data_IF_082601842497
#
_entry.id   IF_082601842497
#
_cell.length_a   1.000
_cell.length_b   1.000
_cell.length_c   1.000
_cell.angle_alpha   90.00
_cell.angle_beta   90.00
_cell.angle_gamma   90.00
#
_symmetry.space_group_name_H-M   'P 1'
#
loop_
_entity.id
_entity.type
_entity.pdbx_description
1 polymer ?
#
# COMPACT_ATOMS: atom_id res chain seq x y z
N UNK A 1 -28.93 17.40 -2.99
CA UNK A 1 -28.41 16.32 -2.69
C UNK A 1 -27.99 15.18 -3.07
N UNK A 2 -28.01 14.96 -4.82
CA UNK A 2 -27.12 13.85 -5.21
C UNK A 2 -25.65 14.13 -4.97
N UNK A 3 -24.93 15.04 -5.15
CA UNK A 3 -23.73 15.04 -4.99
C UNK A 3 -23.44 15.07 -3.59
N UNK A 4 -23.82 15.11 -2.68
CA UNK A 4 -23.88 14.64 -0.97
C UNK A 4 -24.28 13.34 -0.82
N UNK A 5 -24.89 12.39 -1.45
CA UNK A 5 -24.53 11.18 -1.14
C UNK A 5 -23.50 10.33 -2.55
N UNK A 6 -23.01 11.05 -3.15
CA UNK A 6 -21.98 10.68 -4.16
C UNK A 6 -20.89 10.80 -3.54
N UNK A 7 -20.13 12.14 -2.77
CA UNK A 7 -19.69 12.46 -1.36
C UNK A 7 -19.34 11.52 -0.30
N UNK A 8 -20.82 11.60 0.37
CA UNK A 8 -20.46 10.73 1.32
C UNK A 8 -19.86 8.75 0.93
N UNK A 9 -20.58 8.54 -0.66
CA UNK A 9 -19.86 7.32 -1.38
C UNK A 9 -18.62 7.13 -1.46
N UNK A 10 -18.18 8.16 -1.69
CA UNK A 10 -16.44 8.44 -2.12
C UNK A 10 -15.97 8.00 -0.39
N UNK A 11 -16.43 8.77 0.17
CA UNK A 11 -15.67 8.73 1.78
C UNK A 11 -15.55 7.27 2.25
N UNK A 12 -17.03 6.36 2.10
CA UNK A 12 -17.25 5.25 2.73
C UNK A 12 -16.09 4.56 1.91
N UNK A 13 -16.31 4.46 0.26
CA UNK A 13 -15.56 3.19 -0.45
C UNK A 13 -13.96 3.96 -0.49
N UNK A 14 -13.81 4.84 0.11
CA UNK A 14 -12.37 4.96 0.81
C UNK A 14 -11.64 4.28 1.23
N UNK A 15 -12.58 4.47 2.72
CA UNK A 15 -12.61 3.89 4.02
C UNK A 15 -12.45 2.64 3.95
N UNK A 16 -13.38 1.71 2.79
CA UNK A 16 -13.35 0.44 2.61
C UNK A 16 -12.00 0.13 1.89
N UNK A 17 -11.93 0.87 1.37
CA UNK A 17 -10.54 0.52 0.58
C UNK A 17 -9.40 0.29 1.48
N UNK A 18 -9.34 1.54 2.37
CA UNK A 18 -7.98 1.85 3.58
C UNK A 18 -8.02 0.50 4.35
N UNK A 19 -9.37 0.23 4.85
CA UNK A 19 -10.08 -0.86 5.74
C UNK A 19 -9.46 -2.35 4.99
N UNK A 20 -9.18 -2.36 3.66
CA UNK A 20 -9.30 -4.06 2.78
C UNK A 20 -7.50 -4.20 2.77
N UNK A 21 -6.66 -2.78 2.30
CA UNK A 21 -5.62 -2.60 2.58
C UNK A 21 -4.56 -2.46 3.85
N UNK A 22 -5.34 -2.13 4.91
CA UNK A 22 -5.15 -2.73 6.29
C UNK A 22 -4.66 -4.33 6.63
N UNK A 23 -5.69 -5.09 6.41
CA UNK A 23 -6.08 -6.66 6.47
C UNK A 23 -4.63 -6.68 5.22
N UNK A 24 -4.93 -6.58 4.18
CA UNK A 24 -4.20 -7.36 2.76
C UNK A 24 -2.32 -7.04 3.83
N UNK A 25 -2.21 -6.11 3.99
CA UNK A 25 -1.23 -5.46 3.94
C UNK A 25 -0.23 -5.56 5.34
N UNK A 26 -1.03 -6.51 6.46
CA UNK A 26 -0.66 -6.96 7.87
C UNK A 26 0.35 -8.18 7.79
N UNK A 27 0.58 -9.17 6.56
CA UNK A 27 1.42 -9.48 6.38
C UNK A 27 2.60 -8.64 6.05
N UNK A 28 3.10 -7.75 5.46
CA UNK A 28 3.99 -7.08 5.20
C UNK A 28 4.52 -6.80 6.58
N UNK A 29 3.59 -6.09 7.26
CA UNK A 29 4.29 -5.36 8.59
C UNK A 29 4.53 -6.35 9.60
N UNK A 30 4.38 -7.99 9.88
CA UNK A 30 3.95 -9.06 10.65
C UNK A 30 4.60 -10.26 10.55
N UNK A 31 4.88 -10.56 8.43
CA UNK A 31 5.30 -12.15 8.44
C UNK A 31 6.64 -12.35 8.86
N UNK A 32 7.52 -11.49 8.77
CA UNK A 32 9.33 -11.24 9.23
C UNK A 32 9.24 -12.18 10.80
N UNK A 33 8.33 -11.08 11.85
CA UNK A 33 8.81 -11.42 13.05
C UNK A 33 7.86 -12.55 13.81
N UNK A 34 7.06 -12.83 12.98
CA UNK A 34 6.17 -14.11 13.38
C UNK A 34 6.37 -15.54 12.70
N UNK A 35 7.43 -15.38 11.49
CA UNK A 35 7.93 -16.60 10.90
C UNK A 35 9.29 -16.85 12.10
N UNK A 36 10.18 -15.59 12.25
CA UNK A 36 11.29 -15.75 13.06
C UNK A 36 11.40 -15.71 14.71
N UNK A 37 9.55 -16.17 15.14
CA UNK A 37 9.06 -16.34 16.40
C UNK A 37 10.07 -15.24 17.11
N UNK A 38 9.79 -14.24 16.88
CA UNK A 38 10.25 -13.14 17.70
C UNK A 38 9.45 -12.50 18.52
N UNK A 39 8.07 -12.74 18.19
CA UNK A 39 6.47 -12.06 19.09
C UNK A 39 5.75 -13.04 18.70
N UNK A 40 4.88 -13.11 19.18
CA UNK A 40 3.74 -14.21 19.37
C UNK A 40 2.42 -13.03 18.35
N UNK A 41 2.31 -13.64 17.88
CA UNK A 41 1.39 -13.42 16.52
C UNK A 41 0.12 -12.12 17.11
N UNK A 42 -0.38 -12.28 18.24
CA UNK A 42 -1.70 -11.62 18.34
C UNK A 42 -0.88 -10.56 19.08
N UNK A 43 0.29 -10.07 19.31
CA UNK A 43 0.86 -9.04 20.64
C UNK A 43 1.25 -8.01 18.89
N UNK A 44 1.73 -9.05 18.01
CA UNK A 44 2.05 -8.54 16.76
C UNK A 44 1.37 -8.06 16.31
N UNK A 45 0.23 -8.55 16.24
CA UNK A 45 -1.11 -7.61 15.58
C UNK A 45 -1.27 -6.61 16.25
N UNK A 46 -1.67 -6.56 17.79
CA UNK A 46 -2.16 -5.34 18.36
C UNK A 46 -1.29 -4.55 18.82
N UNK A 47 0.25 -4.58 18.52
CA UNK A 47 1.17 -3.22 18.04
C UNK A 47 1.21 -2.81 17.06
N UNK A 48 1.38 -3.82 15.83
CA UNK A 48 1.17 -3.26 14.48
C UNK A 48 -0.02 -2.12 14.68
N UNK A 49 -1.44 -2.74 15.03
CA UNK A 49 -2.47 -1.76 14.61
C UNK A 49 -1.74 -0.01 15.59
N UNK A 50 -1.48 -0.31 16.66
CA UNK A 50 -1.12 0.53 17.46
C UNK A 50 -0.28 1.71 16.69
N UNK A 51 0.77 1.17 16.19
CA UNK A 51 1.99 1.68 15.70
C UNK A 51 1.75 2.13 13.41
N UNK A 52 0.68 1.73 13.29
CA UNK A 52 0.04 2.25 11.97
C UNK A 52 -1.01 3.17 12.47
N UNK A 53 -1.79 3.12 13.46
CA UNK A 53 -2.48 4.44 13.70
C UNK A 53 -1.19 5.33 13.92
N UNK A 54 -0.46 5.70 14.76
CA UNK A 54 0.34 6.55 15.29
C UNK A 54 1.25 7.12 14.09
N UNK A 55 1.91 6.04 13.23
CA UNK A 55 2.87 6.06 12.15
C UNK A 55 1.88 7.35 10.84
N UNK A 56 0.45 6.73 10.84
CA UNK A 56 -0.50 7.41 9.82
C UNK A 56 -0.97 8.75 10.10
N UNK A 57 -0.53 9.19 11.71
CA UNK A 57 -0.57 10.89 12.70
C UNK A 57 0.18 11.48 12.01
N UNK A 58 1.46 11.18 11.87
CA UNK A 58 2.50 12.01 11.78
C UNK A 58 2.73 12.82 10.72
N UNK A 59 2.50 12.03 9.32
CA UNK A 59 3.28 12.48 8.09
C UNK A 59 1.84 12.86 7.53
N UNK A 60 2.08 13.96 6.02
CA UNK A 60 1.25 14.14 5.36
C UNK A 60 1.07 14.37 3.74
N UNK A 61 2.60 14.49 3.32
CA UNK A 61 3.28 14.47 2.30
C UNK A 61 2.64 13.84 0.84
N UNK A 62 2.88 12.15 1.61
CA UNK A 62 2.33 11.22 0.39
C UNK A 62 0.65 11.52 0.06
N UNK A 63 0.01 12.25 0.56
CA UNK A 63 -1.31 12.25 0.75
C UNK A 63 -1.41 13.39 -0.24
N UNK A 64 -1.00 14.61 -0.34
CA UNK A 64 -0.69 15.48 -1.29
C UNK A 64 -0.16 14.86 -2.16
N UNK A 65 0.88 14.15 -2.47
CA UNK A 65 1.65 13.77 -3.89
C UNK A 65 0.45 12.76 -4.47
N UNK A 66 -0.05 12.42 -3.94
CA UNK A 66 -1.65 11.57 -4.17
C UNK A 66 -2.72 12.31 -4.60
N UNK A 67 -3.20 13.18 -4.05
CA UNK A 67 -3.96 14.34 -4.56
C UNK A 67 -3.91 15.34 -6.02
N UNK A 68 -2.69 15.68 -5.41
CA UNK A 68 -1.96 16.82 -6.95
C UNK A 68 -1.56 16.06 -8.31
N UNK A 69 -0.98 14.70 -8.01
CA UNK A 69 -0.30 14.04 -8.91
C UNK A 69 -0.75 13.37 -9.85
N UNK A 70 -2.09 12.72 -9.66
CA UNK A 70 -2.90 12.16 -10.70
C UNK A 70 -3.82 13.21 -12.02
N UNK A 71 -4.30 14.22 -11.26
CA UNK A 71 -4.73 15.03 -12.87
C UNK A 71 -4.09 16.36 -12.16
N UNK A 72 -4.21 17.34 -13.27
CA UNK A 72 -3.69 18.41 -13.79
C UNK A 72 -4.70 19.69 -12.42
N UNK A 73 -6.09 19.25 -12.28
CA UNK A 73 -6.72 19.84 -11.35
C UNK A 73 -8.08 19.13 -10.84
N UNK A 74 -8.00 19.22 -9.15
CA UNK A 74 -9.13 18.62 -8.56
C UNK A 74 -10.38 19.37 -9.31
N UNK A 75 -10.77 20.23 -9.71
CA UNK A 75 -12.27 20.61 -10.71
C UNK A 75 -12.52 20.01 -11.89
N UNK A 76 -11.34 19.65 -12.47
CA UNK A 76 -11.65 18.52 -13.59
C UNK A 76 -12.61 16.76 -13.46
N UNK A 77 -12.02 16.10 -12.19
CA UNK A 77 -12.66 15.27 -11.92
C UNK A 77 -14.11 15.52 -10.39
N UNK A 78 -15.12 14.50 -10.77
CA UNK A 78 -15.81 14.17 -9.89
C UNK A 78 -16.13 12.85 -9.53
N UNK A 79 -17.01 12.74 -8.38
CA UNK A 79 -17.23 12.00 -7.73
C UNK A 79 -17.57 10.41 -8.17
N UNK A 80 -18.24 10.50 -9.34
CA UNK A 80 -18.29 9.18 -9.98
C UNK A 80 -17.23 8.75 -10.71
N UNK A 81 -16.07 9.67 -10.72
CA UNK A 81 -14.89 9.21 -11.59
C UNK A 81 -13.86 8.30 -10.33
N UNK A 82 -14.40 9.05 -8.77
CA UNK A 82 -13.23 8.59 -7.93
C UNK A 82 -14.06 7.14 -7.49
N UNK A 83 -15.77 7.07 -7.45
CA UNK A 83 -16.25 5.88 -6.77
C UNK A 83 -16.02 4.67 -7.88
N UNK A 84 -15.41 4.80 -9.17
CA UNK A 84 -15.39 3.96 -10.52
C UNK A 84 -13.92 3.26 -9.77
N UNK A 85 -12.98 4.64 -9.80
CA UNK A 85 -11.28 4.00 -9.32
C UNK A 85 -11.94 3.23 -8.23
N UNK A 86 -12.09 3.47 -7.02
CA UNK A 86 -12.05 3.11 -5.83
C UNK A 86 -12.87 1.93 -5.71
N UNK A 87 -13.93 1.28 -6.63
CA UNK A 87 -14.35 0.41 -6.98
C UNK A 87 -13.61 -0.79 -8.12
N UNK A 88 -12.89 -0.44 -8.33
CA UNK A 88 -11.83 -0.91 -9.47
C UNK A 88 -10.70 -1.62 -8.61
N UNK A 89 -9.81 -0.67 -7.48
CA UNK A 89 -9.02 -1.10 -6.74
C UNK A 89 -9.38 -2.26 -5.66
N UNK A 90 -10.74 -1.90 -5.22
CA UNK A 90 -11.12 -2.95 -4.05
C UNK A 90 -11.44 -4.00 -4.53
N UNK A 91 -12.28 -4.41 -6.31
CA UNK A 91 -12.52 -5.21 -6.52
C UNK A 91 -10.74 -6.55 -6.90
N UNK A 92 -9.82 -5.50 -7.26
CA UNK A 92 -8.60 -6.06 -7.08
C UNK A 92 -7.93 -6.69 -6.39
N UNK A 93 -8.09 -6.16 -5.17
CA UNK A 93 -7.43 -6.48 -3.68
C UNK A 93 -8.35 -7.37 -3.30
N UNK A 94 -9.60 -7.43 -3.35
CA UNK A 94 -10.37 -8.53 -2.66
C UNK A 94 -10.13 -9.77 -3.78
N UNK A 95 -10.46 -9.97 -4.82
CA UNK A 95 -9.61 -10.51 -6.04
C UNK A 95 -8.24 -11.51 -5.87
N UNK A 96 -7.30 -10.61 -5.16
CA UNK A 96 -6.00 -11.15 -4.88
C UNK A 96 -5.95 -11.90 -3.95
N UNK A 97 -6.63 -10.99 -2.93
CA UNK A 97 -6.50 -12.06 -1.49
C UNK A 97 -7.51 -12.94 -1.69
N UNK A 98 -8.22 -13.36 -1.81
CA UNK A 98 -9.92 -14.81 -2.33
C UNK A 98 -8.33 -15.48 -3.31
N UNK A 99 -7.05 -15.20 -3.84
CA UNK A 99 -6.51 -15.95 -4.70
C UNK A 99 -5.23 -16.40 -4.05
N UNK A 100 -5.07 -15.86 -3.08
CA UNK A 100 -4.42 -16.24 -2.05
C UNK A 100 -2.40 -15.31 -2.45
N UNK A 101 -2.85 -14.35 -3.45
CA UNK A 101 -1.65 -13.67 -4.02
C UNK A 101 -1.36 -12.59 -3.63
N UNK A 102 -0.20 -12.04 -3.12
CA UNK A 102 0.77 -10.45 -2.16
C UNK A 102 0.35 -9.81 -3.69
N UNK A 103 -0.54 -8.88 -3.32
CA UNK A 103 -0.69 -7.54 -4.13
C UNK A 103 -0.18 -6.42 -3.84
N UNK A 104 -0.26 -5.26 -4.41
CA UNK A 104 0.26 -4.18 -4.08
C UNK A 104 -1.09 -2.84 -4.30
N UNK A 105 -2.08 -3.09 -3.46
CA UNK A 105 -2.88 -2.28 -3.18
C UNK A 105 -2.38 -0.81 -3.95
N UNK A 106 -1.21 -0.35 -3.75
CA UNK A 106 -0.93 0.97 -4.32
C UNK A 106 -0.69 1.25 -5.59
N UNK A 107 -0.30 -0.18 -6.33
CA UNK A 107 -0.75 0.04 -7.85
C UNK A 107 -2.24 -0.10 -8.17
N UNK A 108 -2.99 -0.73 -7.62
CA UNK A 108 -4.13 -1.30 -7.70
C UNK A 108 -5.30 0.05 -7.29
N UNK A 109 -5.12 0.84 -6.69
CA UNK A 109 -5.56 2.54 -6.52
C UNK A 109 -5.22 3.40 -7.57
N UNK A 110 -3.73 3.34 -7.84
CA UNK A 110 -3.57 4.41 -8.63
C UNK A 110 -3.87 3.84 -10.25
N UNK A 111 -3.39 2.89 -10.81
CA UNK A 111 -4.09 2.72 -11.83
C UNK A 111 -5.49 2.46 -11.98
N UNK A 112 -6.59 2.04 -11.14
CA UNK A 112 -8.30 2.10 -11.63
C UNK A 112 -8.13 3.98 -11.71
N UNK A 113 -7.24 4.16 -10.52
CA UNK A 113 -7.76 6.07 -10.84
C UNK A 113 -7.29 6.62 -11.90
N UNK A 114 -6.05 6.20 -12.60
CA UNK A 114 -5.75 6.31 -13.76
C UNK A 114 -6.61 6.12 -15.08
N UNK A 115 -6.83 4.77 -15.26
CA UNK A 115 -7.90 4.12 -16.08
C UNK A 115 -9.43 4.69 -16.01
N UNK A 116 -9.77 5.12 -14.68
CA UNK A 116 -10.92 6.02 -14.75
C UNK A 116 -10.99 7.48 -15.21
N UNK A 117 -9.78 8.15 -14.93
CA UNK A 117 -9.74 9.19 -14.84
C UNK A 117 -9.78 9.63 -16.77
N UNK A 118 -8.77 8.36 -17.61
CA UNK A 118 -8.53 8.42 -19.02
C UNK A 118 -10.08 8.12 -19.75
N UNK A 119 -10.18 7.38 -19.23
CA UNK A 119 -11.75 6.99 -19.80
C UNK A 119 -12.88 8.19 -19.94
N UNK A 120 -12.83 8.90 -19.18
CA UNK A 120 -14.30 9.72 -18.58
C UNK A 120 -13.80 11.00 -19.21
N UNK A 121 -12.46 11.19 -19.15
CA UNK A 121 -12.33 12.78 -19.79
C UNK A 121 -10.69 12.92 -20.49
N UNK A 122 -10.32 11.95 -20.55
CA UNK A 122 -9.06 11.99 -22.13
C UNK A 122 -7.96 11.93 -21.01
N UNK A 123 -6.79 11.71 -22.30
CA UNK A 123 -5.10 11.98 -21.84
C UNK A 123 -5.16 13.29 -20.98
N UNK A 124 -5.44 14.67 -21.76
CA UNK A 124 -5.32 15.82 -21.39
C UNK A 124 -5.36 16.78 -19.83
N UNK A 125 -6.24 15.79 -19.09
CA UNK A 125 -6.15 15.84 -17.92
C UNK A 125 -5.51 14.80 -17.09
N UNK A 126 -4.83 13.89 -17.27
CA UNK A 126 -3.74 13.28 -16.47
C UNK A 126 -2.36 13.91 -16.20
N UNK A 127 -2.37 14.59 -15.30
CA UNK A 127 -0.97 15.56 -14.94
C UNK A 127 0.28 14.06 -15.09
N UNK A 128 0.47 14.04 -16.36
CA UNK A 128 1.84 12.38 -16.46
C UNK A 128 3.06 13.22 -15.91
N UNK A 129 3.77 14.23 -15.80
CA UNK A 129 4.94 14.21 -14.73
C UNK A 129 4.43 13.82 -13.43
N UNK A 130 3.31 14.08 -12.98
CA UNK A 130 3.19 13.40 -11.45
C UNK A 130 3.03 12.07 -11.49
N UNK A 131 2.33 11.52 -12.77
CA UNK A 131 1.59 10.21 -12.69
C UNK A 131 3.39 9.67 -12.95
N UNK A 132 4.05 9.88 -13.99
CA UNK A 132 5.23 9.10 -14.01
C UNK A 132 6.33 9.43 -12.93
N UNK A 133 6.14 10.09 -11.88
CA UNK A 133 6.77 10.49 -10.32
C UNK A 133 6.53 9.20 -9.30
N UNK A 134 5.08 9.31 -9.50
CA UNK A 134 4.48 7.90 -8.78
C UNK A 134 4.56 6.69 -8.96
N UNK A 135 4.84 6.50 -10.42
CA UNK A 135 4.82 5.03 -11.31
C UNK A 135 6.66 5.06 -10.90
N UNK A 136 7.14 5.60 -10.90
CA UNK A 136 8.94 5.57 -10.97
C UNK A 136 9.11 5.33 -9.46
N UNK A 137 8.30 5.83 -8.46
CA UNK A 137 8.79 6.03 -6.88
C UNK A 137 8.38 4.29 -6.20
N UNK A 138 7.02 3.54 -7.09
CA UNK A 138 6.87 2.26 -7.59
C UNK A 138 7.28 1.79 -7.58
N UNK A 139 8.05 1.59 -9.14
CA UNK A 139 8.89 0.61 -9.56
C UNK A 139 10.47 0.61 -8.97
N UNK A 140 10.85 1.86 -8.53
CA UNK A 140 11.96 2.14 -7.90
C UNK A 140 12.22 1.62 -6.47
N UNK A 141 11.69 1.87 -6.11
CA UNK A 141 11.52 1.26 -4.54
C UNK A 141 12.28 0.00 -3.89
N UNK A 142 11.50 -1.08 -4.62
CA UNK A 142 11.99 -2.35 -4.13
C UNK A 142 13.27 -2.49 -4.66
N UNK A 143 13.81 -1.63 -5.97
CA UNK A 143 15.38 -2.15 -6.18
C UNK A 143 16.19 -1.08 -5.21
N UNK A 144 15.91 0.06 -5.01
CA UNK A 144 16.49 0.50 -3.42
C UNK A 144 16.66 -0.64 -2.42
N UNK A 145 15.36 -1.10 -1.72
CA UNK A 145 15.46 -2.18 -0.81
C UNK A 145 16.20 -3.02 -1.08
N UNK A 146 16.11 -3.71 -2.02
CA UNK A 146 17.29 -4.62 -2.14
C UNK A 146 18.76 -4.02 -2.58
N UNK A 147 18.77 -3.14 -2.78
CA UNK A 147 20.42 -2.63 -3.09
C UNK A 147 20.45 -2.21 -1.25
N UNK A 148 19.84 -1.91 -0.58
CA UNK A 148 20.36 -1.04 0.93
C UNK A 148 20.40 -2.48 1.71
N UNK A 149 19.64 -3.35 1.52
CA UNK A 149 19.39 -4.18 2.25
C UNK A 149 20.34 -5.16 2.05
N UNK A 150 20.78 -5.79 0.96
CA UNK A 150 22.01 -5.98 0.65
C UNK A 150 23.42 -5.95 1.28
N UNK A 151 23.55 -4.43 1.50
CA UNK A 151 24.66 -3.73 1.73
C UNK A 151 25.04 -4.11 3.26
N UNK A 152 23.69 -3.53 3.81
CA UNK A 152 23.24 -3.70 5.37
C UNK A 152 23.14 -4.82 5.88
N UNK A 153 22.78 -5.78 5.11
CA UNK A 153 23.71 -7.65 5.93
C UNK A 153 24.68 -7.62 5.58
N UNK A 154 25.59 -7.73 4.56
CA UNK A 154 26.72 -7.70 4.43
C UNK A 154 27.83 -7.43 5.45
N UNK A 155 27.25 -6.17 5.93
CA UNK A 155 27.59 -5.16 7.21
C UNK A 155 27.24 -6.02 8.10
N UNK A 156 26.17 -6.36 8.65
CA UNK A 156 26.01 -6.89 9.84
C UNK A 156 26.62 -8.65 9.96
N UNK A 157 26.75 -8.89 8.99
CA UNK A 157 27.72 -10.21 8.78
C UNK A 157 29.26 -10.45 9.13
N UNK A 158 29.86 -8.94 8.44
CA UNK A 158 30.84 -8.83 8.93
C UNK A 158 31.56 -8.79 10.39
N UNK A 159 30.20 -8.02 11.22
CA UNK A 159 30.60 -7.30 12.42
C UNK A 159 29.93 -8.68 13.33
N UNK A 160 29.40 -9.80 13.08
CA UNK A 160 28.94 -11.05 13.45
C UNK A 160 30.01 -11.84 13.65
N UNK A 161 31.13 -11.69 12.32
CA UNK A 161 31.58 -13.21 11.89
C UNK A 161 32.75 -13.59 12.81
N UNK A 162 32.73 -13.30 13.92
CA UNK A 162 33.58 -13.89 15.61
C UNK A 162 32.84 -14.14 16.34
N UNK A 163 31.16 -14.36 16.29
CA UNK A 163 30.37 -14.51 17.52
C UNK A 163 29.77 -15.95 16.28
N UNK A 164 29.23 -16.41 18.18
CA UNK A 164 28.78 -17.73 17.43
C UNK A 164 27.36 -17.53 16.72
N UNK A 165 26.82 -18.51 16.03
CA UNK A 165 25.71 -18.26 14.78
C UNK A 165 24.21 -17.74 16.38
N UNK A 166 23.79 -18.88 17.37
CA UNK A 166 23.32 -19.21 18.24
C UNK A 166 23.37 -17.83 18.74
N UNK A 167 24.45 -17.02 19.32
CA UNK A 167 24.03 -16.27 20.26
C UNK A 167 23.69 -14.56 19.28
N UNK A 168 23.98 -14.52 18.28
CA UNK A 168 23.87 -13.66 17.18
C UNK A 168 22.47 -13.88 17.08
N UNK A 169 21.42 -14.41 16.73
CA UNK A 169 20.33 -14.69 16.56
C UNK A 169 19.49 -14.86 17.65
N UNK A 170 19.99 -15.11 18.53
CA UNK A 170 19.19 -14.44 20.53
C UNK A 170 19.32 -13.34 20.61
N UNK A 171 20.03 -12.76 20.41
CA UNK A 171 20.20 -10.82 20.16
C UNK A 171 19.33 -10.59 19.10
N UNK A 172 19.54 -10.82 17.91
CA UNK A 172 18.55 -10.52 16.64
C UNK A 172 16.86 -10.72 16.74
N UNK A 173 16.86 -11.65 17.38
CA UNK A 173 15.25 -11.85 18.04
C UNK A 173 14.81 -10.87 19.21
N UNK A 174 15.22 -10.64 19.95
CA UNK A 174 15.18 -9.50 20.49
C UNK A 174 14.79 -8.23 20.58
N UNK A 175 15.86 -7.80 19.43
CA UNK A 175 16.15 -6.71 18.80
C UNK A 175 14.91 -6.40 17.57
N UNK A 176 14.55 -7.46 16.89
CA UNK A 176 13.71 -8.20 15.64
C UNK A 176 12.32 -7.20 16.20
N UNK A 177 12.03 -7.38 17.81
CA UNK A 177 10.62 -6.62 18.05
C UNK A 177 10.52 -4.68 18.02
N UNK A 178 12.35 -4.79 17.88
CA UNK A 178 11.96 -2.91 17.68
C UNK A 178 12.42 -2.87 16.35
N UNK A 179 12.64 -3.51 15.78
CA UNK A 179 12.75 -2.80 14.07
C UNK A 179 11.25 -3.32 13.47
N UNK A 180 10.56 -4.38 13.68
CA UNK A 180 9.06 -4.99 13.39
C UNK A 180 8.17 -3.95 13.82
N UNK A 181 8.46 -3.47 15.31
CA UNK A 181 7.89 -1.87 15.48
C UNK A 181 7.89 -0.82 14.58
N UNK A 182 9.21 -0.24 14.29
CA UNK A 182 9.72 1.01 13.11
C UNK A 182 8.88 0.44 11.88
N UNK A 183 9.21 -0.95 11.20
CA UNK A 183 8.22 -1.41 9.90
C UNK A 183 6.94 -1.11 10.28
N UNK A 184 5.85 -1.24 11.24
CA UNK A 184 4.72 -0.99 11.45
C UNK A 184 4.12 0.18 11.34
N UNK A 185 5.46 1.10 12.13
CA UNK A 185 5.32 2.57 11.99
C UNK A 185 5.42 3.37 10.48
N UNK A 186 6.33 2.81 9.79
CA UNK A 186 6.82 3.47 8.54
C UNK A 186 5.65 2.84 7.30
N UNK A 187 4.74 1.26 7.44
CA UNK A 187 3.89 0.70 7.03
C UNK A 187 2.38 1.98 6.70
N UNK A 188 1.93 2.38 8.45
CA UNK A 188 1.04 3.52 8.48
C UNK A 188 1.39 4.86 8.00
N UNK A 189 2.61 4.75 8.07
CA UNK A 189 2.70 6.18 7.63
C UNK A 189 2.85 6.63 6.03
N UNK A 190 3.14 5.41 5.26
CA UNK A 190 2.64 5.57 4.28
C UNK A 190 1.21 5.01 3.47
N UNK A 191 0.81 4.34 4.08
CA UNK A 191 -0.20 3.54 3.16
C UNK A 191 -1.27 4.55 3.90
N UNK A 192 -1.96 5.03 4.90
CA UNK A 192 -2.47 5.52 5.11
C UNK A 192 -3.12 6.99 4.30
N UNK A 193 -1.97 7.41 3.88
CA UNK A 193 -2.01 8.78 3.57
C UNK A 193 -2.73 8.21 2.11
N UNK A 194 -2.45 7.69 1.09
CA UNK A 194 -3.21 6.90 0.09
C UNK A 194 -4.64 7.94 -0.18
N UNK A 195 -4.98 7.23 1.13
CA UNK A 195 -6.83 6.92 1.43
C UNK A 195 -6.72 8.37 1.64
N UNK A 196 -6.38 9.31 2.94
CA UNK A 196 -6.48 10.27 3.10
C UNK A 196 -6.37 11.88 1.58
N UNK A 197 -5.78 11.05 0.61
CA UNK A 197 -5.26 11.99 -0.33
C UNK A 197 -6.39 12.10 -1.19
N UNK A 198 -6.94 10.50 -1.67
CA UNK A 198 -8.08 10.57 -2.36
C UNK A 198 -9.57 11.37 -1.90
N UNK A 199 -9.47 11.25 0.30
CA UNK A 199 -10.39 11.60 0.49
C UNK A 199 -10.66 13.29 0.17
N UNK A 200 -9.34 13.73 0.35
CA UNK A 200 -9.08 15.17 0.29
C UNK A 200 -8.75 15.74 -1.47
N UNK A 201 -8.77 14.93 -2.23
CA UNK A 201 -9.15 15.11 -3.34
C UNK A 201 -10.49 15.51 -3.69
N UNK A 202 -11.22 14.61 -3.11
CA UNK A 202 -12.39 14.63 -3.38
C UNK A 202 -13.28 15.67 -2.68
N UNK A 203 -12.89 16.29 -1.39
CA UNK A 203 -13.27 17.58 -0.61
C UNK A 203 -12.69 18.78 -1.59
N UNK A 204 -11.65 18.81 -2.31
CA UNK A 204 -11.16 19.97 -3.41
C UNK A 204 -11.81 20.17 -4.40
N UNK A 205 -12.33 18.93 -5.26
CA UNK A 205 -12.82 19.04 -6.35
C UNK A 205 -14.37 19.68 -5.98
N UNK A 206 -14.88 19.07 -5.00
CA UNK A 206 -16.70 19.97 -4.30
C UNK A 206 -16.25 21.43 -4.11
N UNK A 207 -15.01 21.99 -3.96
CA UNK A 207 -14.75 23.54 -2.78
C UNK A 207 -15.00 23.06 -1.64
N UNK A 208 -15.14 22.04 -1.14
CA UNK A 208 -15.64 21.91 0.33
C UNK A 208 -14.06 22.92 1.39
N UNK A 209 -13.27 22.08 0.41
CA UNK A 209 -11.95 22.98 1.00
C UNK A 209 -10.87 23.59 0.30
N UNK A 210 -10.10 24.63 -0.07
CA UNK A 210 -9.28 25.24 -0.60
C UNK A 210 -8.05 24.69 -1.32
N UNK A 211 -7.55 23.56 -0.32
CA UNK A 211 -6.13 23.23 -0.09
C UNK A 211 -5.93 22.04 -0.12
N UNK A 212 -5.44 21.38 -0.64
CA UNK A 212 -4.58 19.75 -0.14
C UNK A 212 -3.87 19.44 1.11
N UNK A 213 -4.62 20.31 1.61
CA UNK A 213 -4.24 20.02 3.71
C UNK A 213 -5.17 19.14 3.82
N UNK A 214 -4.62 17.85 4.58
CA UNK A 214 -5.41 16.99 5.05
C UNK A 214 -6.26 17.06 6.13
N UNK A 215 -7.00 17.81 6.18
CA UNK A 215 -7.96 17.50 7.42
C UNK A 215 -8.07 16.91 8.54
N UNK A 216 -7.73 17.28 9.86
CA UNK A 216 -7.20 16.25 11.01
C UNK A 216 -7.93 14.67 11.45
N UNK A 217 -9.31 15.42 10.81
CA UNK A 217 -10.39 14.82 11.19
C UNK A 217 -10.42 12.74 10.04
N UNK A 218 -9.85 13.58 9.02
CA UNK A 218 -9.69 12.67 7.90
C UNK A 218 -8.73 12.19 8.23
N UNK A 219 -7.46 12.47 8.82
CA UNK A 219 -6.39 11.67 9.64
C UNK A 219 -6.52 10.84 10.22
N UNK A 220 -7.33 11.08 11.02
CA UNK A 220 -7.80 10.26 12.39
C UNK A 220 -8.43 9.14 11.95
N UNK A 221 -9.65 9.43 11.04
CA UNK A 221 -10.39 8.27 10.88
C UNK A 221 -9.74 7.37 9.66
N UNK A 222 -8.75 7.87 8.81
CA UNK A 222 -7.96 6.82 7.96
C UNK A 222 -7.27 6.14 8.77
N UNK A 223 -6.30 6.82 9.18
CA UNK A 223 -5.81 6.07 10.60
C UNK A 223 -6.19 4.87 11.09
N UNK A 224 -7.44 4.83 12.09
CA UNK A 224 -7.95 4.19 12.88
C UNK A 224 -8.87 3.10 11.65
N UNK A 225 -8.88 3.56 11.05
CA UNK A 225 -9.75 2.35 9.84
C UNK A 225 -8.61 1.40 9.41
N UNK A 226 -7.49 1.97 9.21
CA UNK A 226 -6.23 1.27 8.42
C UNK A 226 -5.52 0.27 9.84
N UNK A 227 -5.84 0.78 11.11
CA UNK A 227 -5.31 0.31 11.90
C UNK A 227 -6.32 -1.07 12.39
N UNK A 228 -8.14 -0.72 11.96
CA UNK A 228 -8.78 -1.59 12.40
C UNK A 228 -8.57 -3.02 11.20
N UNK A 229 -8.64 -2.66 10.07
CA UNK A 229 -8.53 -3.23 9.22
C UNK A 229 -6.73 -4.58 9.48
N UNK A 230 -5.51 -3.91 9.92
CA UNK A 230 -4.49 -4.13 10.29
C UNK A 230 -5.15 -5.25 11.59
N UNK A 231 -5.77 -5.01 12.79
CA UNK A 231 -6.32 -6.43 13.49
C UNK A 231 -7.31 -7.61 13.30
N UNK A 232 -8.19 -7.16 11.61
CA UNK A 232 -8.90 -8.08 11.70
C UNK A 232 -7.91 -9.29 10.84
N UNK A 233 -6.56 -8.55 10.49
CA UNK A 233 -5.73 -9.38 9.67
C UNK A 233 -5.60 -9.94 8.22
N UNK A 234 -4.49 -10.38 7.97
CA UNK A 234 -4.01 -11.11 6.68
C UNK A 234 -3.51 -12.42 6.53
N UNK A 235 -4.28 -13.41 7.78
CA UNK A 235 -3.74 -14.73 7.89
C UNK A 235 -3.41 -15.64 6.72
N UNK A 236 -4.01 -15.65 5.95
CA UNK A 236 -3.90 -16.21 4.62
C UNK A 236 -2.87 -15.75 3.96
N UNK A 237 -2.44 -14.50 3.36
CA UNK A 237 -1.14 -14.01 2.94
C UNK A 237 0.13 -14.22 4.35
N UNK A 238 -0.18 -14.03 5.11
CA UNK A 238 0.24 -13.99 6.10
C UNK A 238 1.71 -15.65 5.98
N UNK A 239 0.95 -16.67 5.87
CA UNK A 239 1.42 -17.74 5.66
C UNK A 239 2.16 -17.85 4.22
N UNK A 240 2.21 -16.88 4.01
CA UNK A 240 2.91 -17.07 2.13
C UNK A 240 4.00 -16.04 2.17
N UNK A 241 4.20 -14.85 2.85
CA UNK A 241 5.32 -14.18 2.25
C UNK A 241 6.01 -14.39 3.15
N UNK A 242 6.34 -15.24 4.24
CA UNK A 242 7.55 -15.12 4.98
C UNK A 242 8.60 -16.26 4.18
N UNK A 243 8.66 -17.43 4.65
CA UNK A 243 9.30 -18.41 4.27
C UNK A 243 9.53 -18.62 2.48
N UNK A 244 8.67 -18.42 1.93
CA UNK A 244 8.51 -18.50 0.48
C UNK A 244 9.99 -17.89 -0.32
N UNK A 245 10.04 -16.60 -0.55
CA UNK A 245 11.40 -16.23 -0.77
C UNK A 245 12.88 -16.85 -0.32
N UNK A 246 12.88 -16.61 1.01
CA UNK A 246 13.86 -17.39 1.43
C UNK A 246 13.80 -17.53 2.87
N UNK A 247 14.58 -19.21 3.06
CA UNK A 247 14.79 -19.15 4.80
C UNK A 247 15.06 -18.45 5.36
N UNK A 248 14.07 -17.72 6.56
CA UNK A 248 14.83 -16.98 7.49
C UNK A 248 15.24 -16.95 8.41
N UNK A 249 16.32 -16.83 9.51
CA UNK A 249 16.77 -16.82 10.51
C UNK A 249 16.56 -15.78 11.16
N UNK A 250 16.37 -15.24 12.81
CA UNK A 250 16.18 -13.62 13.59
C UNK A 250 17.34 -13.07 12.78
N UNK A 251 18.75 -13.11 12.42
CA UNK A 251 19.43 -11.99 11.88
C UNK A 251 18.92 -11.75 10.61
N UNK A 252 18.10 -12.47 10.14
CA UNK A 252 17.45 -11.79 8.22
C UNK A 252 16.12 -11.48 8.45
N UNK A 253 15.01 -11.39 9.52
CA UNK A 253 14.37 -11.06 10.15
C UNK A 253 14.43 -9.41 11.11
N UNK A 254 15.41 -9.42 11.55
CA UNK A 254 15.72 -8.42 12.01
C UNK A 254 16.27 -7.22 11.16
N UNK A 255 17.11 -7.55 9.99
CA UNK A 255 17.81 -6.61 9.35
C UNK A 255 16.20 -6.29 8.12
N UNK A 256 15.33 -7.22 7.44
CA UNK A 256 14.62 -7.00 6.87
C UNK A 256 13.20 -5.91 7.32
N UNK A 257 13.05 -6.33 8.46
CA UNK A 257 12.30 -5.06 9.35
C UNK A 257 12.92 -3.82 9.25
N UNK A 258 14.14 -3.52 9.38
CA UNK A 258 14.43 -2.44 9.72
C UNK A 258 15.05 -1.97 8.48
N UNK A 259 15.16 -2.31 7.13
CA UNK A 259 15.43 -1.95 5.89
C UNK A 259 14.44 -1.50 5.42
N UNK A 260 13.24 -2.57 5.50
CA UNK A 260 11.97 -2.17 4.63
C UNK A 260 11.76 -0.76 5.71
N UNK A 261 11.35 -0.70 7.08
CA UNK A 261 11.25 0.59 7.27
C UNK A 261 12.17 1.32 7.19
N UNK A 262 13.57 1.73 7.04
CA UNK A 262 14.31 2.52 6.22
C UNK A 262 13.62 3.28 5.12
N UNK A 263 13.36 2.16 3.93
CA UNK A 263 13.41 2.88 3.13
C UNK A 263 11.88 3.26 2.91
N UNK A 264 10.53 2.72 3.21
CA UNK A 264 9.58 3.36 3.26
C UNK A 264 9.00 4.42 3.91
N UNK A 265 10.00 4.73 5.33
CA UNK A 265 9.87 6.38 5.86
C UNK A 265 11.17 7.29 4.86
N UNK A 266 11.91 6.75 4.47
CA UNK A 266 12.64 7.54 3.79
C UNK A 266 11.81 7.97 2.78
N UNK A 267 10.91 7.11 1.37
CA UNK A 267 10.36 7.65 0.73
C UNK A 267 9.24 8.36 1.45
N UNK A 268 8.46 8.32 2.49
CA UNK A 268 7.65 9.22 2.98
C UNK A 268 7.73 10.43 3.40
N UNK A 269 9.24 10.57 3.75
CA UNK A 269 9.94 12.20 4.03
C UNK A 269 10.32 12.70 2.81
N UNK A 270 10.35 11.99 1.45
CA UNK A 270 10.05 12.76 0.01
C UNK A 270 8.98 12.23 -0.18
N UNK A 271 8.16 12.74 0.35
CA UNK A 271 6.32 12.54 0.04
C UNK A 271 6.44 11.68 -1.26
N UNK A 272 6.92 10.42 -1.29
CA UNK A 272 6.87 9.52 -2.38
C UNK A 272 5.94 7.98 -1.79
N UNK A 273 4.66 8.02 -2.60
CA UNK A 273 4.02 6.67 -2.16
C UNK A 273 4.82 5.44 -2.69
N UNK A 274 4.99 4.60 -1.88
CA UNK A 274 5.65 3.45 -2.42
C UNK A 274 4.69 2.00 -1.99
N UNK A 275 5.33 0.95 -3.06
CA UNK A 275 4.49 -0.64 -2.55
C UNK A 275 5.24 -1.10 -1.50
N UNK A 276 4.42 -1.23 0.04
CA UNK A 276 5.21 -1.61 0.91
C UNK A 276 5.35 -3.47 1.19
N UNK A 277 4.38 -4.25 -0.15
CA UNK A 277 4.61 -5.33 -0.59
C UNK A 277 5.59 -5.69 -1.10
N UNK A 278 6.72 -4.15 -2.29
CA UNK A 278 7.38 -4.96 -3.21
C UNK A 278 8.37 -4.38 -2.32
N UNK A 279 8.41 -3.36 -1.31
CA UNK A 279 9.78 -2.78 -0.60
C UNK A 279 10.31 -4.27 0.29
N UNK A 280 9.37 -4.80 0.82
CA UNK A 280 9.48 -6.25 2.14
C UNK A 280 9.97 -6.99 0.92
N UNK A 281 9.54 -7.16 -0.07
CA UNK A 281 9.97 -8.33 -1.09
C UNK A 281 11.38 -8.14 -1.35
N UNK A 282 11.31 -6.78 -1.70
CA UNK A 282 12.86 -6.34 -2.59
C UNK A 282 13.76 -6.61 -1.34
N UNK A 283 13.74 -6.11 -0.13
CA UNK A 283 14.36 -6.32 1.06
C UNK A 283 15.03 -7.78 1.26
N UNK A 284 13.97 -8.98 1.39
CA UNK A 284 14.30 -10.02 1.28
C UNK A 284 15.18 -10.84 0.29
N UNK A 285 15.08 -10.57 -0.72
CA UNK A 285 15.68 -10.99 -2.11
C UNK A 285 17.31 -9.82 -1.94
N UNK A 286 17.66 -9.41 -0.95
CA UNK A 286 18.30 -8.18 -1.17
C UNK A 286 19.57 -8.96 0.02
N UNK A 287 18.87 -9.27 1.26
CA UNK A 287 19.30 -10.01 2.48
C UNK A 287 19.63 -11.78 1.86
N UNK A 288 18.64 -12.11 0.96
CA UNK A 288 19.06 -13.52 0.67
C UNK A 288 20.25 -13.66 0.03
N UNK A 289 20.17 -12.49 -1.33
CA UNK A 289 21.35 -12.27 -2.16
C UNK A 289 22.92 -12.31 -1.44
N UNK A 290 22.70 -10.89 -0.31
CA UNK A 290 24.31 -11.72 0.52
C UNK A 290 24.54 -12.30 1.23
N UNK A 291 23.52 -13.75 1.61
CA UNK A 291 24.00 -14.64 2.50
C UNK A 291 23.99 -15.73 1.28
N UNK A 292 23.48 -15.92 0.16
CA UNK A 292 23.74 -16.52 -0.93
C UNK A 292 22.53 -16.54 -2.06
N UNK A 293 22.70 -16.33 -2.70
CA UNK A 293 22.55 -15.67 -4.43
C UNK A 293 21.43 -16.91 -4.64
N UNK A 294 21.87 -18.42 -4.80
CA UNK A 294 20.89 -19.40 -4.75
C UNK A 294 20.38 -19.98 -4.00
N UNK A 295 20.30 -19.72 -2.64
CA UNK A 295 19.07 -19.86 -1.29
C UNK A 295 18.27 -19.12 -1.68
N UNK A 296 17.73 -18.56 -2.91
CA UNK A 296 16.60 -17.21 -2.90
C UNK A 296 15.70 -18.09 -3.98
N UNK A 297 14.42 -18.43 -3.77
CA UNK A 297 13.40 -19.90 -4.86
C UNK A 297 13.40 -18.44 -5.67
N UNK A 298 14.14 -18.32 -6.86
CA UNK A 298 14.06 -17.22 -8.01
C UNK A 298 12.20 -17.09 -8.62
N UNK A 299 12.04 -18.32 -8.93
CA UNK A 299 10.33 -19.00 -9.24
C UNK A 299 9.50 -18.06 -8.44
N UNK A 300 9.32 -17.74 -7.21
CA UNK A 300 8.60 -16.89 -5.77
C UNK A 300 9.07 -15.57 -6.56
N UNK A 301 10.24 -15.09 -6.59
CA UNK A 301 10.58 -13.54 -6.82
C UNK A 301 10.36 -13.24 -8.01
N UNK A 302 10.33 -13.83 -9.16
CA UNK A 302 9.83 -13.30 -10.56
C UNK A 302 8.58 -13.47 -10.55
N UNK A 303 7.93 -14.20 -9.78
CA UNK A 303 6.29 -14.46 -9.84
C UNK A 303 5.50 -13.00 -9.34
N UNK A 304 6.25 -11.97 -7.88
CA UNK A 304 6.09 -11.13 -7.38
C UNK A 304 6.54 -10.06 -8.44
N UNK A 305 7.23 -10.04 -9.44
CA UNK A 305 7.56 -8.95 -10.05
C UNK A 305 6.64 -9.36 -11.16
N UNK A 306 6.16 -10.10 -11.49
CA UNK A 306 5.32 -10.61 -13.07
C UNK A 306 4.44 -10.07 -12.76
N UNK A 307 3.39 -10.17 -11.33
CA UNK A 307 2.35 -9.85 -10.86
C UNK A 307 2.35 -8.37 -10.96
N UNK A 308 3.31 -7.56 -10.28
CA UNK A 308 3.78 -6.40 -10.06
C UNK A 308 3.44 -5.43 -11.26
N UNK A 309 3.51 -6.10 -12.94
CA UNK A 309 3.89 -5.57 -13.84
C UNK A 309 2.22 -5.61 -14.37
N UNK A 310 1.80 -6.64 -14.13
CA UNK A 310 0.00 -7.10 -14.80
C UNK A 310 -0.69 -6.32 -13.86
N UNK A 311 -0.65 -5.67 -12.53
CA UNK A 311 -1.44 -5.24 -11.95
C UNK A 311 -1.52 -4.35 -12.50
N UNK A 312 -0.89 -3.20 -12.46
CA UNK A 312 -1.22 -1.29 -13.25
C UNK A 312 -1.79 -1.62 -14.32
N UNK A 313 -1.70 -2.02 -15.26
CA UNK A 313 -2.82 -2.52 -16.82
C UNK A 313 -3.94 -2.77 -16.40
N UNK A 314 -3.80 -4.02 -15.78
CA UNK A 314 -5.31 -4.41 -15.40
C UNK A 314 -6.13 -3.83 -14.60
N UNK A 315 -5.50 -2.92 -13.67
CA UNK A 315 -6.24 -2.38 -12.76
C UNK A 315 -6.89 -0.86 -13.18
N UNK A 316 -5.87 -0.52 -14.22
CA UNK A 316 -6.15 0.81 -14.87
C UNK A 316 -7.48 0.11 -15.97
N UNK A 317 -7.14 -0.99 -16.50
CA UNK A 317 -8.62 -1.42 -17.24
C UNK A 317 -9.95 -1.47 -16.23
N UNK A 318 -9.62 -1.78 -14.84
CA UNK A 318 -10.79 -2.53 -14.14
C UNK A 318 -11.73 -0.72 -13.53
N UNK A 319 -10.61 0.03 -13.95
CA UNK A 319 -10.93 1.34 -13.21
C UNK A 319 -11.85 1.97 -14.32
N UNK A 320 -11.67 1.84 -15.16
CA UNK A 320 -11.69 2.15 -16.74
C UNK A 320 -13.65 1.16 -17.31
N UNK A 321 -13.72 0.19 -16.65
CA UNK A 321 -14.77 -0.70 -17.55
C UNK A 321 -15.82 -0.51 -15.66
N UNK A 322 -15.24 0.02 -14.69
CA UNK A 322 -16.46 0.57 -13.15
C UNK A 322 -16.82 1.94 -13.70
N UNK A 323 -15.97 2.42 -14.57
CA UNK A 323 -16.69 4.07 -14.77
C UNK A 323 -17.72 4.00 -16.15
N UNK A 324 -17.42 2.92 -16.87
CA UNK A 324 -18.28 2.92 -18.27
C UNK A 324 -19.28 2.35 -17.46
N UNK A 325 -19.93 1.02 -16.63
CA UNK A 325 -20.42 0.67 -15.99
C UNK A 325 -21.15 1.80 -15.37
N UNK A 326 -20.96 2.29 -14.51
CA UNK A 326 -21.67 3.39 -13.47
C UNK A 326 -22.13 4.44 -14.53
N UNK A 327 -21.66 5.20 -15.76
CA UNK A 327 -22.34 5.91 -16.66
C UNK A 327 -23.50 5.46 -17.03
N UNK A 328 -23.62 4.22 -17.75
CA UNK A 328 -24.28 3.28 -18.16
C UNK A 328 -25.60 3.30 -17.67
N UNK A 329 -25.52 3.22 -16.21
CA UNK A 329 -26.82 3.05 -14.94
C UNK A 329 -27.24 4.62 -15.03
N UNK A 330 -26.15 5.23 -14.58
CA UNK A 330 -26.71 7.03 -14.35
C UNK A 330 -27.39 7.75 -15.64
N UNK A 331 -27.18 7.21 -17.20
CA UNK A 331 -27.80 7.75 -18.35
C UNK A 331 -28.50 6.91 -18.92
N UNK A 332 -28.95 5.69 -18.35
CA UNK A 332 -29.91 4.73 -19.16
C UNK A 332 -31.34 4.09 -18.24
N UNK A 333 -30.29 3.85 -16.81
CA UNK A 333 -31.84 2.91 -16.02
C UNK A 333 -32.00 4.13 -14.83
N UNK A 334 -31.63 5.01 -14.40
CA UNK A 334 -31.84 5.55 -13.59
C UNK A 334 -32.98 6.63 -14.00
N UNK A 335 -32.30 7.29 -14.91
CA UNK A 335 -33.64 8.41 -15.67
C UNK A 335 -35.04 7.20 -16.46
N UNK A 336 -34.64 6.54 -16.74
CA UNK A 336 -35.95 5.19 -17.00
C UNK A 336 -36.76 4.94 -16.09
N UNK A 337 -36.26 4.47 -14.77
CA UNK A 337 -36.91 4.43 -13.78
C UNK A 337 -37.55 5.75 -12.71
N UNK A 338 -37.17 6.62 -12.98
CA UNK A 338 -38.05 7.94 -12.33
C UNK A 338 -38.69 8.54 -13.61
N UNK A 339 -38.62 8.21 -15.05
CA UNK A 339 -40.12 8.47 -15.88
C UNK A 339 -41.10 7.40 -15.71
N UNK A 340 -40.72 5.91 -15.34
CA UNK A 340 -42.03 5.30 -15.31
C UNK A 340 -42.37 5.32 -13.86
N UNK A 341 -41.81 5.39 -12.98
CA UNK A 341 -42.81 6.12 -11.36
C UNK A 341 -43.12 7.07 -11.19
N UNK A 342 -43.07 8.13 -12.37
CA UNK A 342 -43.70 9.67 -11.98
C UNK A 342 -44.99 9.85 -12.89
#
# INVERSE_FOLDING_TARGET
MLDTYLMITVIFLTLCFDFINGFHDTANAIATCVATRAIRPELAVAGTCLLNFIGALVFTGVAQTIGNNIVISAAVINEVIIIAGLLGAIFWDLAMWYLNTPSSSSYALIGSLIGAVFISVGLPVLNISGIILIIVSLIVSPFIAMVISYISMNYIIYLCRNYKPSKVNKLANRLQIISAAFMAFAHGSNDAQKSMGIITLALVSNNIIKTLEVPIIIKIVCAAVLALGTGIGGWKIMHMVGNKIFKMHPIHGFSADLNSAVVILGATLLSLPVSTTHVVSGTIIGIGMAERIKAIHWNVAKNILTDTLITLPCTCMLGAVFYVVIRYIFTTILPFYLLVKG
#
